data_IF_973738742762
#
_entry.id   IF_973738742762
#
_cell.length_a   1.000
_cell.length_b   1.000
_cell.length_c   1.000
_cell.angle_alpha   90.00
_cell.angle_beta   90.00
_cell.angle_gamma   90.00
#
_symmetry.space_group_name_H-M   'P 1'
#
loop_
_entity.id
_entity.type
_entity.pdbx_description
1 polymer ?
#
# COMPACT_ATOMS: atom_id res chain seq x y z
N UNK A 1 26.28 36.75 -33.06
CA UNK A 1 26.29 35.92 -31.65
C UNK A 1 26.41 36.96 -30.59
N UNK A 2 25.29 38.19 -29.79
CA UNK A 2 24.86 38.74 -29.41
C UNK A 2 24.75 38.60 -27.81
N UNK A 3 25.59 39.17 -27.32
CA UNK A 3 25.81 39.26 -25.08
C UNK A 3 24.87 38.45 -25.08
N UNK A 4 23.31 39.30 -25.02
CA UNK A 4 22.38 38.54 -25.22
C UNK A 4 21.82 37.66 -25.62
N UNK A 5 22.48 36.64 -26.94
CA UNK A 5 21.80 35.40 -27.19
C UNK A 5 22.95 34.49 -26.22
N UNK A 6 24.02 34.79 -26.08
CA UNK A 6 25.08 34.02 -25.11
C UNK A 6 24.07 34.05 -23.96
N UNK A 7 23.93 35.08 -23.05
CA UNK A 7 23.37 34.95 -21.89
C UNK A 7 22.34 34.10 -21.68
N UNK A 8 21.08 34.35 -23.11
CA UNK A 8 19.86 33.52 -22.80
C UNK A 8 19.97 31.44 -23.24
N UNK A 9 21.44 31.59 -23.82
CA UNK A 9 21.87 30.12 -24.11
C UNK A 9 22.22 29.40 -22.35
N UNK A 10 23.11 30.68 -21.99
CA UNK A 10 23.28 29.94 -20.32
C UNK A 10 22.46 30.16 -19.70
N UNK A 11 21.15 30.78 -19.42
CA UNK A 11 20.24 30.18 -18.57
C UNK A 11 19.18 29.66 -19.03
N UNK A 12 19.37 29.45 -20.24
CA UNK A 12 18.84 27.81 -20.52
C UNK A 12 19.24 26.57 -20.40
N UNK A 13 20.42 26.44 -20.18
CA UNK A 13 21.65 25.65 -19.96
C UNK A 13 21.36 25.32 -18.14
N UNK A 14 21.32 26.32 -17.36
CA UNK A 14 21.12 26.27 -16.23
C UNK A 14 19.63 25.81 -15.52
N UNK A 15 18.96 25.98 -16.59
CA UNK A 15 17.46 25.99 -16.46
C UNK A 15 16.93 23.91 -16.72
N UNK A 16 17.64 23.48 -18.20
CA UNK A 16 17.92 21.99 -18.31
C UNK A 16 18.06 21.32 -17.42
N UNK A 17 19.74 21.85 -16.70
CA UNK A 17 20.50 20.73 -15.73
C UNK A 17 19.47 20.86 -14.54
N UNK A 18 19.06 22.18 -13.90
CA UNK A 18 18.08 22.18 -12.92
C UNK A 18 17.07 20.73 -13.04
N UNK A 19 16.40 20.60 -14.51
CA UNK A 19 15.24 19.50 -14.48
C UNK A 19 15.67 18.67 -15.02
N UNK A 20 16.65 18.34 -15.02
CA UNK A 20 17.38 16.76 -15.04
C UNK A 20 17.69 16.53 -13.73
N UNK A 21 18.35 17.28 -12.89
CA UNK A 21 18.14 17.04 -11.68
C UNK A 21 16.95 16.78 -10.55
N UNK A 22 16.05 17.36 -10.92
CA UNK A 22 14.94 17.27 -10.23
C UNK A 22 14.09 15.45 -10.93
N UNK A 23 14.13 15.73 -11.93
CA UNK A 23 14.10 14.60 -12.70
C UNK A 23 14.95 12.75 -11.81
N UNK A 24 16.18 13.02 -11.77
CA UNK A 24 17.26 12.10 -11.31
C UNK A 24 16.57 11.80 -9.86
N UNK A 25 16.45 12.70 -8.70
CA UNK A 25 16.33 13.06 -7.76
C UNK A 25 14.51 12.13 -7.27
N UNK A 26 13.56 12.32 -8.63
CA UNK A 26 12.73 11.77 -8.20
C UNK A 26 12.51 10.58 -8.78
N UNK A 27 12.93 10.18 -9.80
CA UNK A 27 13.41 8.88 -9.67
C UNK A 27 14.07 7.77 -9.22
N UNK A 28 15.00 8.49 -8.42
CA UNK A 28 16.06 7.61 -7.26
C UNK A 28 15.16 7.88 -5.71
N UNK A 29 13.88 8.74 -5.90
CA UNK A 29 12.86 8.87 -4.58
C UNK A 29 12.07 7.90 -5.00
N UNK A 30 11.61 7.11 -6.36
CA UNK A 30 10.49 6.22 -6.89
C UNK A 30 10.54 4.97 -6.22
N UNK A 31 9.39 4.82 -5.33
CA UNK A 31 9.29 4.07 -4.70
C UNK A 31 10.09 3.42 -3.36
N UNK A 32 11.29 4.05 -3.01
CA UNK A 32 12.34 3.71 -2.41
C UNK A 32 11.84 3.60 -0.89
N UNK A 33 10.60 4.22 -0.67
CA UNK A 33 9.78 4.00 0.57
C UNK A 33 8.97 3.41 1.27
N UNK A 34 8.70 2.06 0.32
CA UNK A 34 7.92 0.72 0.37
C UNK A 34 8.22 -0.29 0.00
N UNK A 35 9.03 -0.93 1.29
CA UNK A 35 9.54 -2.21 1.11
C UNK A 35 8.37 -3.70 0.63
N UNK A 36 8.91 -4.11 -0.35
CA UNK A 36 8.30 -4.68 -1.84
C UNK A 36 7.38 -6.17 -0.84
N UNK A 37 7.54 -6.40 0.38
CA UNK A 37 6.43 -7.20 1.51
C UNK A 37 5.25 -6.53 1.60
N UNK A 38 5.25 -5.07 1.30
CA UNK A 38 3.87 -4.19 1.49
C UNK A 38 2.88 -4.00 0.16
N UNK A 39 4.19 -4.58 -0.85
CA UNK A 39 3.23 -4.46 -2.25
C UNK A 39 2.82 -5.92 -2.33
N UNK A 40 3.50 -6.93 -1.92
CA UNK A 40 3.25 -8.68 -3.07
C UNK A 40 2.30 -8.84 -1.74
N UNK A 41 1.99 -8.55 -1.05
CA UNK A 41 0.91 -8.61 0.09
C UNK A 41 -0.63 -9.07 -0.56
N UNK A 42 -1.03 -8.45 -1.35
CA UNK A 42 -2.19 -8.45 -2.31
C UNK A 42 -2.28 -9.60 -3.19
N UNK A 43 -0.94 -10.21 -3.31
CA UNK A 43 -0.70 -11.08 -4.04
C UNK A 43 -0.41 -13.16 -3.06
N UNK A 44 0.29 -12.52 -2.41
CA UNK A 44 1.06 -13.44 -1.61
C UNK A 44 -0.16 -13.88 -0.29
N UNK A 45 -0.43 -12.48 0.52
CA UNK A 45 -1.06 -12.53 1.54
C UNK A 45 -1.66 -13.55 2.57
N UNK A 46 -1.14 -13.96 3.53
CA UNK A 46 -2.19 -14.77 3.83
C UNK A 46 -4.08 -14.98 4.38
N UNK A 47 -4.19 -13.81 4.30
CA UNK A 47 -5.51 -13.29 4.17
C UNK A 47 -6.46 -13.66 2.95
N UNK A 48 -5.48 -13.06 2.18
CA UNK A 48 -6.51 -12.61 0.62
C UNK A 48 -5.56 -14.06 -0.34
N UNK A 49 -4.66 -14.82 0.33
CA UNK A 49 -4.76 -16.29 -0.59
C UNK A 49 -6.03 -17.32 0.06
N UNK A 50 -5.93 -17.22 1.46
CA UNK A 50 -6.34 -18.66 2.17
C UNK A 50 -7.88 -18.28 2.78
N UNK A 51 -7.83 -16.56 3.05
CA UNK A 51 -9.59 -16.74 3.89
C UNK A 51 -10.29 -15.92 2.82
N UNK A 52 -10.00 -14.88 2.10
CA UNK A 52 -10.52 -14.49 0.55
C UNK A 52 -10.80 -15.34 -0.42
N UNK A 53 -9.76 -15.91 -1.07
CA UNK A 53 -10.25 -17.13 -1.68
C UNK A 53 -10.39 -18.50 -1.79
N UNK A 54 -10.54 -18.80 -0.10
CA UNK A 54 -10.98 -20.24 0.09
C UNK A 54 -12.19 -20.51 1.21
N UNK A 55 -11.31 -19.43 2.14
CA UNK A 55 -12.60 -19.70 3.42
C UNK A 55 -13.96 -19.15 3.28
N UNK A 56 -13.87 -18.09 2.93
CA UNK A 56 -14.80 -17.20 2.67
C UNK A 56 -15.77 -17.78 1.45
N UNK A 57 -15.78 -18.59 1.26
CA UNK A 57 -17.01 -19.57 0.25
C UNK A 57 -17.12 -20.89 0.87
N UNK A 58 -16.66 -21.43 1.93
CA UNK A 58 -17.17 -22.64 2.85
C UNK A 58 -17.02 -22.06 4.10
N UNK A 59 -18.20 -22.03 4.99
CA UNK A 59 -18.66 -21.90 5.55
C UNK A 59 -18.71 -22.49 6.90
N UNK A 60 -18.26 -24.19 6.75
CA UNK A 60 -17.71 -25.19 7.40
C UNK A 60 -16.43 -24.79 7.57
N UNK A 61 -15.19 -24.75 6.83
CA UNK A 61 -14.00 -24.27 7.13
C UNK A 61 -13.77 -22.97 7.17
N UNK A 62 -14.74 -22.50 7.14
CA UNK A 62 -14.27 -21.03 8.17
C UNK A 62 -14.47 -21.14 9.28
N UNK A 63 -15.85 -21.97 9.93
CA UNK A 63 -16.12 -21.93 11.10
C UNK A 63 -14.91 -23.06 12.21
N UNK A 64 -14.41 -23.88 11.16
CA UNK A 64 -12.95 -24.90 12.00
C UNK A 64 -12.26 -24.32 12.13
N UNK A 65 -12.09 -22.95 11.11
CA UNK A 65 -10.45 -22.25 10.79
C UNK A 65 -10.62 -21.32 12.17
N UNK A 66 -12.01 -20.45 12.46
CA UNK A 66 -11.60 -19.02 13.19
C UNK A 66 -12.80 -19.39 14.10
N UNK A 67 -13.21 -20.64 14.63
CA UNK A 67 -14.69 -20.71 15.47
C UNK A 67 -15.22 -20.01 15.50
N UNK A 68 -15.69 -19.42 14.31
CA UNK A 68 -16.60 -18.34 14.36
C UNK A 68 -17.15 -18.68 13.14
N UNK A 69 -18.29 -18.41 12.65
CA UNK A 69 -19.47 -18.34 11.15
C UNK A 69 -18.66 -17.08 10.70
N UNK A 70 -19.07 -17.01 9.66
CA UNK A 70 -18.86 -15.56 8.74
C UNK A 70 -19.50 -14.23 9.10
N UNK A 71 -20.91 -14.41 9.62
CA UNK A 71 -21.52 -13.73 10.00
C UNK A 71 -21.04 -13.23 11.33
N UNK A 72 -20.75 -14.31 12.78
CA UNK A 72 -19.74 -13.46 13.84
C UNK A 72 -18.49 -12.73 13.64
N UNK A 73 -18.07 -13.18 12.64
CA UNK A 73 -16.92 -12.62 12.06
C UNK A 73 -17.13 -11.41 11.58
N UNK A 74 -17.76 -11.19 10.61
CA UNK A 74 -18.38 -9.53 9.96
C UNK A 74 -19.07 -9.15 10.99
N UNK A 75 -19.96 -9.51 12.18
CA UNK A 75 -20.22 -8.78 13.35
C UNK A 75 -19.45 -8.08 14.13
N UNK A 76 -18.42 -8.98 14.95
CA UNK A 76 -17.24 -8.53 15.35
C UNK A 76 -16.38 -7.26 14.54
N UNK A 77 -16.20 -7.59 13.20
CA UNK A 77 -15.47 -6.90 12.63
C UNK A 77 -16.58 -5.71 12.43
N UNK A 78 -17.66 -5.12 12.36
CA UNK A 78 -18.48 -4.40 12.20
C UNK A 78 -18.24 -3.72 13.47
N UNK A 79 -17.97 -3.87 14.96
CA UNK A 79 -18.14 -3.41 15.71
C UNK A 79 -16.58 -2.87 16.54
N UNK A 80 -15.42 -3.40 15.75
CA UNK A 80 -13.99 -2.79 16.16
C UNK A 80 -13.45 -2.18 14.77
N UNK A 81 -14.25 -2.09 13.94
CA UNK A 81 -13.50 -1.59 12.39
C UNK A 81 -12.92 -0.12 12.62
N UNK A 82 -13.85 0.71 13.13
CA UNK A 82 -12.99 1.90 14.06
C UNK A 82 -11.70 1.99 14.42
N UNK A 83 -11.82 1.40 15.33
CA UNK A 83 -10.70 1.31 16.18
C UNK A 83 -9.83 0.75 15.90
N UNK A 84 -9.81 -0.39 14.65
CA UNK A 84 -8.73 -1.59 14.40
C UNK A 84 -8.12 -0.74 12.68
N UNK A 85 -8.85 -0.25 11.83
CA UNK A 85 -8.40 0.71 11.07
C UNK A 85 -6.98 1.54 11.16
N UNK A 86 -6.49 1.89 10.04
CA UNK A 86 -5.64 2.64 9.75
C UNK A 86 -5.69 3.21 8.94
N UNK A 87 -5.45 4.41 8.58
CA UNK A 87 -5.73 5.72 7.45
C UNK A 87 -4.49 5.02 6.54
N UNK A 88 -4.41 5.20 5.54
CA UNK A 88 -3.36 5.35 4.19
C UNK A 88 -2.34 6.78 4.75
N UNK A 89 -0.96 6.80 4.33
CA UNK A 89 -0.16 7.85 4.40
C UNK A 89 0.45 7.69 3.19
N UNK A 90 1.60 9.01 3.13
CA UNK A 90 1.87 9.20 1.94
C UNK A 90 3.43 7.74 2.57
N UNK A 91 3.57 7.62 3.54
CA UNK A 91 4.90 6.78 3.88
C UNK A 91 3.95 5.29 3.86
N UNK A 92 3.05 4.97 3.83
CA UNK A 92 2.55 3.42 4.22
C UNK A 92 1.24 3.28 3.49
N UNK A 93 0.88 3.76 1.96
CA UNK A 93 -0.23 3.82 0.76
C UNK A 93 -1.04 2.49 1.12
N UNK A 94 -0.82 1.26 1.35
CA UNK A 94 -1.36 0.06 1.62
C UNK A 94 -1.06 -0.65 3.33
N UNK A 95 -1.91 0.47 3.95
CA UNK A 95 -1.99 -0.11 5.66
C UNK A 95 -3.03 -1.77 5.81
N UNK A 96 -2.70 -2.47 6.11
CA UNK A 96 -3.36 -3.85 6.82
C UNK A 96 -4.60 -3.27 6.94
N UNK A 97 -5.99 -4.36 6.91
CA UNK A 97 -7.14 -3.99 6.45
C UNK A 97 -7.23 -4.04 8.27
N UNK A 98 -8.63 -3.63 8.22
CA UNK A 98 -9.16 -4.36 9.81
C UNK A 98 -9.63 -5.98 9.52
N UNK A 99 -10.08 -6.03 8.77
CA UNK A 99 -10.78 -7.65 8.68
C UNK A 99 -9.27 -8.63 8.53
N UNK A 100 -7.87 -8.19 7.77
CA UNK A 100 -7.22 -8.68 7.77
C UNK A 100 -6.49 -8.77 9.15
N UNK A 101 -6.65 -7.67 10.21
CA UNK A 101 -6.13 -7.71 11.10
C UNK A 101 -6.80 -8.78 12.17
N UNK A 102 -7.87 -8.38 12.30
CA UNK A 102 -9.07 -9.88 13.00
C UNK A 102 -8.64 -10.96 12.35
N UNK A 103 -8.64 -11.66 11.41
CA UNK A 103 -8.42 -12.39 11.11
C UNK A 103 -7.03 -12.76 11.36
N UNK A 104 -5.75 -12.31 11.41
CA UNK A 104 -4.94 -12.44 12.06
C UNK A 104 -4.86 -12.56 13.73
N UNK A 105 -5.05 -11.92 14.62
CA UNK A 105 -5.51 -11.77 15.66
C UNK A 105 -6.22 -13.50 16.02
N UNK A 106 -7.61 -13.71 15.47
CA UNK A 106 -7.82 -14.74 15.87
C UNK A 106 -7.59 -16.09 15.30
N UNK A 107 -5.76 -16.12 14.99
CA UNK A 107 -5.34 -17.36 14.49
C UNK A 107 -4.10 -17.83 15.41
#
# INVERSE_FOLDING_TARGET
MSQRELLSYLLLEEVEEEEFLIEQLLEEQGNANEHPLFTSRSEEGFFEILVNRHLIHDDKKFREFFRLNIDQFNYILQLIEKDITVDSSNRHPYPITAAEKLALTLR
#
